data_IF_823619930156
#
_entry.id   IF_823619930156
#
_cell.length_a   1.000
_cell.length_b   1.000
_cell.length_c   1.000
_cell.angle_alpha   90.00
_cell.angle_beta   90.00
_cell.angle_gamma   90.00
#
_symmetry.space_group_name_H-M   'P 1'
#
loop_
_entity.id
_entity.type
_entity.pdbx_description
1 polymer ?
#
# COMPACT_ATOMS: atom_id res chain seq x y z
N UNK A 1 -13.05 -33.00 10.54
CA UNK A 1 -13.06 -31.51 10.39
C UNK A 1 -12.87 -30.62 9.71
N UNK A 2 -14.42 -30.49 8.91
CA UNK A 2 -14.99 -29.77 7.76
C UNK A 2 -13.89 -28.14 8.45
N UNK A 3 -12.92 -27.84 6.83
CA UNK A 3 -12.49 -26.55 6.45
C UNK A 3 -13.74 -25.63 6.18
N UNK A 4 -13.75 -24.17 7.48
CA UNK A 4 -14.58 -23.05 7.27
C UNK A 4 -14.81 -22.58 6.11
N UNK A 5 -13.75 -22.97 4.94
CA UNK A 5 -13.81 -22.29 3.74
C UNK A 5 -14.29 -23.73 2.84
N UNK A 6 -14.90 -24.79 3.04
CA UNK A 6 -15.51 -25.99 2.75
C UNK A 6 -17.27 -25.77 2.81
N UNK A 7 -17.80 -25.16 3.46
CA UNK A 7 -19.17 -24.65 3.62
C UNK A 7 -19.55 -23.49 2.70
N UNK A 8 -18.25 -22.67 2.24
CA UNK A 8 -18.98 -20.93 1.69
C UNK A 8 -19.38 -21.97 -0.14
N UNK A 9 -20.10 -20.45 -0.42
CA UNK A 9 -20.54 -20.58 -1.88
C UNK A 9 -19.38 -20.01 -2.73
N UNK A 10 -18.66 -20.56 -3.91
CA UNK A 10 -18.28 -20.05 -5.16
C UNK A 10 -18.54 -18.54 -5.52
N UNK A 11 -17.79 -17.42 -5.77
CA UNK A 11 -18.08 -16.29 -6.07
C UNK A 11 -19.20 -15.93 -7.28
N UNK A 12 -19.74 -15.38 -7.41
CA UNK A 12 -20.89 -15.21 -8.69
C UNK A 12 -19.98 -14.59 -9.89
N UNK A 13 -20.20 -15.71 -11.47
CA UNK A 13 -19.25 -15.63 -11.96
C UNK A 13 -18.93 -14.13 -12.76
N UNK A 14 -19.68 -13.09 -12.85
CA UNK A 14 -19.88 -11.58 -13.08
C UNK A 14 -18.87 -10.70 -11.86
N UNK A 15 -18.48 -11.70 -10.80
CA UNK A 15 -17.72 -11.06 -10.06
C UNK A 15 -16.30 -11.86 -10.30
N UNK A 16 -15.93 -12.63 -10.95
CA UNK A 16 -14.64 -13.02 -11.33
C UNK A 16 -14.35 -12.43 -12.44
N UNK A 17 -15.37 -12.33 -13.68
CA UNK A 17 -15.23 -11.62 -14.90
C UNK A 17 -14.43 -10.44 -14.47
N UNK A 18 -15.07 -9.87 -13.76
CA UNK A 18 -15.06 -8.09 -13.29
C UNK A 18 -13.00 -8.24 -12.65
N UNK A 19 -12.93 -9.39 -11.68
CA UNK A 19 -11.64 -9.41 -11.59
C UNK A 19 -10.69 -9.37 -12.21
N UNK A 20 -10.89 -10.30 -13.52
CA UNK A 20 -10.26 -10.78 -14.35
C UNK A 20 -9.63 -9.14 -15.21
N UNK A 21 -10.49 -8.58 -15.32
CA UNK A 21 -11.03 -7.97 -16.36
C UNK A 21 -9.83 -6.44 -15.69
N UNK A 22 -9.69 -6.06 -14.25
CA UNK A 22 -9.71 -5.34 -13.50
C UNK A 22 -7.52 -5.89 -13.90
N UNK A 23 -7.91 -6.91 -13.61
CA UNK A 23 -6.11 -7.50 -13.44
C UNK A 23 -5.73 -6.71 -14.68
N UNK A 24 -5.85 -7.34 -16.27
CA UNK A 24 -5.61 -7.15 -17.10
C UNK A 24 -5.81 -5.21 -17.40
N UNK A 25 -7.20 -4.41 -17.26
CA UNK A 25 -7.24 -2.97 -17.14
C UNK A 25 -6.09 -2.52 -16.62
N UNK A 26 -5.46 -2.81 -15.30
CA UNK A 26 -4.39 -2.16 -14.91
C UNK A 26 -2.83 -2.70 -15.48
N UNK A 27 -2.59 -4.11 -16.18
CA UNK A 27 -1.56 -4.14 -16.02
C UNK A 27 -1.42 -4.05 -17.48
N UNK A 28 -2.46 -4.19 -18.30
CA UNK A 28 -2.36 -3.62 -19.87
C UNK A 28 -2.44 -2.13 -20.48
N UNK A 29 -3.12 -1.34 -19.34
CA UNK A 29 -3.65 -0.21 -19.97
C UNK A 29 -3.11 0.80 -19.06
N UNK A 30 -3.50 1.09 -18.02
CA UNK A 30 -3.29 1.67 -16.68
C UNK A 30 -2.14 2.40 -16.19
N UNK A 31 -0.97 1.25 -15.84
CA UNK A 31 0.08 1.21 -15.95
C UNK A 31 1.18 1.86 -16.72
N UNK A 32 1.12 1.15 -17.77
CA UNK A 32 2.30 2.18 -18.80
C UNK A 32 1.63 3.08 -19.59
N UNK A 33 0.58 3.63 -19.48
CA UNK A 33 0.07 5.08 -19.75
C UNK A 33 -0.21 5.74 -18.51
N UNK A 34 0.56 5.55 -17.20
CA UNK A 34 0.04 6.23 -16.20
C UNK A 34 0.79 7.62 -16.09
N UNK A 35 2.00 7.79 -16.83
CA UNK A 35 2.73 8.90 -16.92
C UNK A 35 3.01 9.72 -17.92
N UNK A 36 2.14 8.33 -19.47
CA UNK A 36 1.99 9.46 -20.77
C UNK A 36 0.79 10.28 -20.73
N UNK A 37 0.86 11.58 -20.86
CA UNK A 37 -0.12 12.49 -20.78
C UNK A 37 -1.38 12.19 -19.69
N UNK A 38 -1.19 11.97 -18.43
CA UNK A 38 -2.01 11.10 -17.79
C UNK A 38 -3.26 9.95 -17.64
N UNK A 39 -2.46 9.63 -19.43
CA UNK A 39 -3.76 8.98 -19.51
C UNK A 39 -4.51 7.97 -19.09
N UNK A 40 -3.31 7.17 -18.38
CA UNK A 40 -3.29 6.48 -17.30
C UNK A 40 -4.44 6.59 -16.25
N UNK A 41 -4.38 8.31 -15.83
CA UNK A 41 -5.29 8.41 -14.27
C UNK A 41 -6.70 8.60 -14.88
N UNK A 42 -6.74 9.32 -16.39
CA UNK A 42 -8.06 9.22 -16.95
C UNK A 42 -8.22 8.26 -17.04
N UNK A 43 -8.51 7.03 -17.57
CA UNK A 43 -8.65 5.70 -17.68
C UNK A 43 -9.02 5.35 -16.10
N UNK A 44 -8.14 5.08 -15.14
CA UNK A 44 -7.71 5.06 -14.16
C UNK A 44 -9.77 5.32 -13.43
N UNK A 45 -10.18 6.92 -13.47
CA UNK A 45 -10.95 7.07 -12.71
C UNK A 45 -12.26 7.04 -13.87
N UNK A 46 -11.96 6.94 -15.19
CA UNK A 46 -13.34 6.60 -15.45
C UNK A 46 -13.10 5.01 -14.98
N UNK A 47 -12.26 4.11 -15.10
CA UNK A 47 -12.71 2.52 -14.80
C UNK A 47 -13.26 2.79 -13.24
N UNK A 48 -13.36 3.41 -12.33
CA UNK A 48 -14.09 3.75 -11.36
C UNK A 48 -15.50 4.14 -11.52
N UNK A 49 -15.68 5.09 -11.90
CA UNK A 49 -17.20 5.97 -12.39
C UNK A 49 -17.66 4.63 -12.89
N UNK A 50 -17.30 4.13 -14.39
CA UNK A 50 -17.99 2.92 -14.65
C UNK A 50 -18.39 1.74 -13.94
N UNK A 51 -17.75 1.86 -12.57
CA UNK A 51 -17.49 0.76 -12.04
C UNK A 51 -17.11 -0.82 -12.47
N UNK A 52 -15.94 -0.43 -12.87
CA UNK A 52 -15.51 -1.43 -14.02
C UNK A 52 -14.33 -2.09 -12.94
N UNK A 53 -14.01 -1.12 -11.77
CA UNK A 53 -12.75 -1.82 -11.09
C UNK A 53 -13.72 -1.98 -9.98
N UNK A 54 -13.28 -2.72 -8.89
CA UNK A 54 -13.60 -3.23 -7.28
C UNK A 54 -12.64 -2.01 -6.80
N UNK A 55 -13.60 -1.72 -5.82
CA UNK A 55 -13.10 -0.53 -4.64
C UNK A 55 -11.96 -1.46 -3.35
N UNK A 56 -11.08 -0.89 -3.33
CA UNK A 56 -10.42 -1.79 -1.81
C UNK A 56 -11.17 -1.60 -0.53
N UNK A 57 -12.01 -0.69 -0.45
CA UNK A 57 -13.02 -0.70 0.47
C UNK A 57 -14.01 -0.04 -0.11
N UNK A 58 -15.61 -0.65 0.18
CA UNK A 58 -16.55 -0.55 -0.19
C UNK A 58 -17.43 0.35 0.44
N UNK A 59 -18.72 1.44 0.03
CA UNK A 59 -19.18 2.11 0.62
C UNK A 59 -20.02 1.42 1.93
N UNK A 60 -20.46 0.16 2.01
CA UNK A 60 -20.98 -1.01 2.94
C UNK A 60 -20.21 -1.32 3.53
N UNK A 61 -19.00 -1.91 3.78
CA UNK A 61 -17.92 -1.82 5.12
C UNK A 61 -17.47 -0.59 5.36
N UNK A 62 -17.57 0.68 4.57
CA UNK A 62 -17.43 1.95 5.40
C UNK A 62 -18.39 2.17 6.44
N UNK A 63 -19.34 1.41 6.55
CA UNK A 63 -20.52 1.91 7.48
C UNK A 63 -20.63 0.36 8.19
N UNK A 64 -19.82 -0.57 8.18
CA UNK A 64 -19.78 -1.72 8.82
C UNK A 64 -21.12 -2.75 8.40
N UNK A 65 -20.59 -2.77 7.07
CA UNK A 65 -21.66 -3.92 6.17
C UNK A 65 -20.75 -4.30 5.97
N UNK A 66 -20.91 -6.14 5.65
CA UNK A 66 -20.37 -6.86 4.69
C UNK A 66 -20.85 -7.06 3.50
N UNK A 67 -19.88 -7.07 2.44
CA UNK A 67 -19.64 -6.55 1.16
C UNK A 67 -20.98 -7.97 0.23
N UNK A 68 -21.81 -7.83 -0.51
CA UNK A 68 -22.88 -8.73 -1.26
C UNK A 68 -21.64 -9.65 -1.60
N UNK A 69 -20.77 -9.65 -1.86
CA UNK A 69 -19.63 -10.44 -2.56
C UNK A 69 -19.06 -11.45 -1.94
N UNK A 70 -19.07 -11.23 -0.70
CA UNK A 70 -18.54 -11.85 0.55
C UNK A 70 -19.56 -12.71 1.59
N UNK A 71 -19.43 -13.42 2.54
CA UNK A 71 -17.97 -14.52 2.24
C UNK A 71 -18.21 -15.43 1.12
N UNK A 72 -17.05 -15.82 0.46
CA UNK A 72 -17.01 -16.98 -0.56
C UNK A 72 -15.68 -17.05 -1.03
N UNK A 73 -15.93 -18.80 -1.21
CA UNK A 73 -14.77 -19.18 -1.71
C UNK A 73 -14.40 -18.44 -2.63
N UNK A 74 -12.97 -18.30 -3.09
CA UNK A 74 -11.46 -18.17 -3.84
C UNK A 74 -11.92 -19.05 -5.20
N UNK A 75 -12.18 -18.51 -6.28
CA UNK A 75 -12.40 -18.90 -7.18
C UNK A 75 -11.25 -19.43 -8.44
N UNK A 76 -11.26 -20.48 -8.99
CA UNK A 76 -10.66 -21.29 -9.47
C UNK A 76 -9.54 -20.62 -10.50
N UNK A 77 -10.50 -19.46 -11.13
CA UNK A 77 -9.61 -18.95 -12.18
C UNK A 77 -8.50 -17.96 -11.44
N UNK A 78 -9.01 -17.27 -10.19
CA UNK A 78 -8.03 -16.25 -9.50
C UNK A 78 -7.04 -17.12 -8.84
N UNK A 79 -7.36 -18.11 -8.34
CA UNK A 79 -6.71 -19.35 -7.64
C UNK A 79 -4.99 -20.33 -8.77
N UNK A 80 -5.60 -20.04 -9.85
CA UNK A 80 -4.41 -20.22 -10.98
C UNK A 80 -3.70 -19.06 -11.13
N UNK A 81 -4.43 -17.83 -11.27
CA UNK A 81 -3.04 -16.83 -11.40
C UNK A 81 -2.48 -16.51 -9.98
N UNK A 82 -3.41 -16.83 -8.88
CA UNK A 82 -2.07 -16.61 -8.06
C UNK A 82 -1.03 -17.78 -7.80
N UNK A 83 -1.99 -19.10 -7.63
CA UNK A 83 -0.57 -19.94 -8.10
C UNK A 83 0.82 -19.30 -8.87
N UNK A 84 0.51 -19.05 -9.95
CA UNK A 84 1.46 -18.45 -10.91
C UNK A 84 2.51 -17.73 -10.17
N UNK A 85 2.07 -16.53 -9.38
CA UNK A 85 2.26 -15.55 -8.56
C UNK A 85 3.26 -15.82 -7.33
N UNK A 86 2.77 -17.40 -6.89
CA UNK A 86 3.58 -17.83 -6.11
C UNK A 86 4.42 -18.88 -6.36
N UNK A 87 4.51 -19.13 -7.68
CA UNK A 87 5.88 -20.12 -7.95
C UNK A 87 7.23 -19.09 -8.34
N UNK A 88 6.66 -17.65 -8.13
CA UNK A 88 7.81 -16.69 -8.28
C UNK A 88 8.07 -15.98 -6.69
N UNK A 89 7.37 -16.14 -6.20
CA UNK A 89 7.50 -15.94 -4.33
C UNK A 89 8.66 -15.35 -3.96
N UNK A 90 9.84 -16.44 -3.91
CA UNK A 90 11.35 -16.28 -3.83
C UNK A 90 11.92 -15.34 -4.65
N UNK A 91 11.79 -15.23 -5.59
CA UNK A 91 12.53 -14.26 -6.72
C UNK A 91 11.83 -12.92 -6.47
N UNK A 92 10.61 -13.29 -5.65
CA UNK A 92 9.84 -11.24 -5.27
C UNK A 92 10.84 -11.02 -4.31
N UNK A 93 11.15 -11.80 -3.31
CA UNK A 93 11.31 -11.99 -1.47
C UNK A 93 12.43 -11.30 -1.64
N UNK A 94 13.50 -11.84 -2.63
CA UNK A 94 14.88 -12.02 -2.72
C UNK A 94 15.20 -10.33 -3.68
N UNK A 95 14.38 -9.56 -4.44
CA UNK A 95 14.49 -8.73 -5.27
C UNK A 95 13.84 -7.34 -4.00
N UNK A 96 13.05 -7.74 -3.05
CA UNK A 96 12.37 -6.77 -1.86
C UNK A 96 13.54 -6.55 -1.17
N UNK A 97 14.10 -8.19 -0.61
CA UNK A 97 15.31 -7.88 0.31
C UNK A 97 16.63 -6.60 -0.14
N UNK A 98 17.03 -7.39 -1.35
CA UNK A 98 17.71 -6.12 -2.34
C UNK A 98 17.71 -4.93 -1.77
N UNK A 99 16.24 -4.41 -2.31
CA UNK A 99 15.86 -3.31 -2.52
C UNK A 99 16.19 -2.65 -1.11
N UNK A 100 15.67 -3.11 -0.07
CA UNK A 100 15.97 -2.99 0.94
C UNK A 100 17.35 -2.22 1.87
N UNK A 101 18.12 -3.70 1.14
CA UNK A 101 19.63 -3.61 1.33
C UNK A 101 19.68 -1.90 1.37
N UNK A 102 19.72 -2.03 -0.08
CA UNK A 102 20.25 -0.61 -0.85
C UNK A 102 19.76 0.71 -0.21
N UNK A 103 18.00 0.65 0.43
CA UNK A 103 17.67 1.62 1.17
C UNK A 103 18.69 1.87 2.31
N UNK A 104 19.05 0.54 3.24
CA UNK A 104 19.80 1.22 4.43
C UNK A 104 20.72 1.39 4.32
N UNK A 105 21.57 0.74 3.14
CA UNK A 105 22.96 1.35 2.96
C UNK A 105 22.89 2.96 2.64
N UNK A 106 21.82 3.12 1.66
CA UNK A 106 22.24 4.48 1.26
C UNK A 106 21.66 5.84 2.03
N UNK A 107 20.68 5.26 2.59
CA UNK A 107 19.26 7.09 3.29
C UNK A 107 20.60 6.64 4.85
N UNK A 108 20.42 8.22 4.71
CA UNK A 108 20.89 8.98 5.64
C UNK A 108 20.19 9.12 7.27
N UNK A 109 19.99 8.45 7.99
CA UNK A 109 18.75 8.11 8.71
C UNK A 109 18.93 8.65 9.50
N UNK A 110 19.69 9.09 10.50
CA UNK A 110 20.58 9.68 11.64
C UNK A 110 19.88 11.70 11.60
N UNK A 111 19.66 12.21 11.19
CA UNK A 111 18.98 13.40 11.31
C UNK A 111 17.48 13.55 11.17
N UNK A 112 16.60 12.63 10.18
CA UNK A 112 15.80 12.73 9.75
C UNK A 112 14.59 11.78 9.54
N UNK A 113 14.75 10.62 9.91
CA UNK A 113 14.35 9.70 10.02
C UNK A 113 14.66 8.40 11.03
N UNK A 114 13.60 7.86 11.60
CA UNK A 114 13.79 6.62 12.53
C UNK A 114 13.61 5.49 11.56
N UNK A 115 14.71 4.24 11.64
CA UNK A 115 14.44 3.05 10.51
C UNK A 115 13.48 2.08 11.70
N UNK A 116 13.09 1.28 10.83
CA UNK A 116 12.34 0.09 11.24
C UNK A 116 13.34 -0.36 12.23
N UNK A 117 12.83 -1.44 13.67
CA UNK A 117 13.37 -2.23 13.80
C UNK A 117 13.31 -3.41 13.54
N UNK A 118 14.02 -4.66 12.92
CA UNK A 118 14.20 -5.63 13.11
C UNK A 118 13.95 -6.51 14.12
N UNK A 119 12.80 -7.43 13.94
CA UNK A 119 13.03 -8.70 15.49
C UNK A 119 14.16 -9.50 15.12
N UNK A 120 15.12 -9.80 16.35
CA UNK A 120 16.02 -10.47 16.64
C UNK A 120 15.91 -11.63 15.33
N UNK A 121 14.69 -11.96 15.73
CA UNK A 121 15.00 -14.34 15.67
C UNK A 121 13.84 -14.19 14.08
N UNK A 122 13.57 -12.92 13.76
CA UNK A 122 12.93 -12.86 12.64
C UNK A 122 13.99 -12.33 11.48
N UNK A 123 13.35 -12.81 9.81
CA UNK A 123 13.72 -11.84 8.90
C UNK A 123 12.72 -11.45 8.27
N UNK A 124 12.74 -9.72 7.67
CA UNK A 124 11.82 -9.08 7.20
C UNK A 124 11.91 -9.57 5.52
N UNK A 125 10.88 -9.87 4.90
CA UNK A 125 11.18 -10.09 3.38
C UNK A 125 10.62 -8.54 2.70
N UNK A 126 10.44 -7.73 3.75
CA UNK A 126 10.17 -6.18 3.16
C UNK A 126 9.07 -5.54 2.21
N UNK A 127 7.98 -6.24 2.47
CA UNK A 127 6.48 -5.75 1.58
C UNK A 127 6.68 -4.33 1.21
N UNK A 128 7.10 -3.69 2.25
CA UNK A 128 7.52 -2.48 2.07
C UNK A 128 8.50 -1.86 2.90
N UNK A 129 9.37 -1.11 2.79
CA UNK A 129 10.35 -0.28 3.71
C UNK A 129 10.17 1.03 4.65
N UNK A 130 9.68 0.54 5.36
CA UNK A 130 9.07 1.60 6.86
C UNK A 130 10.28 2.68 7.43
N UNK A 131 9.87 4.04 7.05
CA UNK A 131 10.65 5.01 7.85
C UNK A 131 9.82 6.11 8.49
N UNK A 132 10.10 6.28 9.92
CA UNK A 132 9.35 7.21 10.99
C UNK A 132 9.98 8.52 10.34
N UNK A 133 8.84 9.60 9.88
CA UNK A 133 10.06 10.92 9.35
C UNK A 133 9.78 11.42 11.32
N UNK A 134 10.81 12.23 11.25
CA UNK A 134 11.43 12.86 12.54
C UNK A 134 10.33 14.33 12.44
N UNK A 135 9.33 14.49 13.74
CA UNK A 135 8.37 16.07 13.61
C UNK A 135 9.42 16.89 13.21
N UNK A 136 8.75 18.17 12.85
CA UNK A 136 9.91 19.46 12.46
C UNK A 136 8.71 20.25 13.35
N UNK A 137 9.32 20.65 14.35
CA UNK A 137 8.72 22.15 15.09
C UNK A 137 8.29 23.09 14.54
N UNK A 138 8.37 23.02 13.38
CA UNK A 138 7.84 24.24 12.27
C UNK A 138 6.53 23.79 11.60
N UNK A 139 6.11 22.63 12.32
CA UNK A 139 4.69 21.91 11.58
C UNK A 139 3.71 22.08 12.59
N UNK A 140 2.80 22.27 12.41
CA UNK A 140 1.43 22.47 13.71
C UNK A 140 1.38 20.98 14.51
N UNK A 141 1.44 19.79 13.55
CA UNK A 141 1.41 18.79 13.92
C UNK A 141 2.19 17.53 13.27
N UNK A 142 2.39 16.72 13.60
CA UNK A 142 3.33 15.35 12.95
C UNK A 142 2.93 15.08 11.98
N UNK A 143 1.29 14.68 11.67
CA UNK A 143 0.65 14.20 10.33
C UNK A 143 0.77 15.42 9.24
N UNK A 144 0.98 16.78 9.78
CA UNK A 144 1.36 17.73 8.39
C UNK A 144 2.82 17.52 8.14
N UNK A 145 3.87 17.29 8.56
CA UNK A 145 5.49 17.03 8.45
C UNK A 145 5.10 15.82 7.14
N UNK A 146 4.86 14.93 7.59
CA UNK A 146 4.02 13.38 6.70
C UNK A 146 3.66 13.67 5.83
N UNK A 147 2.49 14.81 5.53
CA UNK A 147 1.76 14.86 4.50
C UNK A 147 2.47 16.28 3.92
N UNK A 148 3.05 16.83 4.37
CA UNK A 148 3.84 17.67 3.35
C UNK A 148 5.02 16.77 2.34
N UNK A 149 5.80 16.26 2.94
CA UNK A 149 6.84 15.17 3.15
C UNK A 149 6.45 14.82 1.32
N UNK A 150 4.77 13.68 1.54
CA UNK A 150 4.82 12.98 0.55
C UNK A 150 3.96 14.03 -0.13
N UNK A 151 3.65 14.74 0.11
CA UNK A 151 2.86 15.86 -1.44
C UNK A 151 4.59 16.29 -2.25
N UNK A 152 6.19 16.70 -1.65
CA UNK A 152 7.07 16.77 -2.46
C UNK A 152 7.70 15.43 -3.49
N UNK A 153 7.23 14.22 -2.15
CA UNK A 153 7.35 12.93 -3.45
C UNK A 153 7.19 13.24 -4.59
N UNK A 154 5.60 13.48 -4.77
CA UNK A 154 4.43 13.23 -5.87
C UNK A 154 5.18 14.42 -6.51
N UNK A 155 5.56 15.49 -6.44
CA UNK A 155 5.74 16.33 -6.87
C UNK A 155 7.16 15.97 -7.67
N UNK A 156 8.08 15.64 -6.92
CA UNK A 156 9.05 14.70 -7.84
C UNK A 156 9.06 13.57 -8.55
N UNK A 157 7.79 13.06 -9.28
CA UNK A 157 7.00 11.76 -9.61
C UNK A 157 7.70 10.74 -8.37
N UNK A 158 7.61 10.47 -7.53
CA UNK A 158 7.75 9.37 -6.47
C UNK A 158 6.43 8.93 -5.81
N UNK A 159 5.92 7.67 -5.79
CA UNK A 159 4.97 7.45 -5.33
C UNK A 159 5.52 6.58 -3.92
N UNK A 160 5.75 7.39 -2.59
CA UNK A 160 5.71 7.00 -1.53
C UNK A 160 4.76 6.55 -1.14
N UNK A 161 4.26 5.54 -0.06
CA UNK A 161 3.16 4.67 0.71
C UNK A 161 2.81 5.57 1.92
N UNK A 162 1.35 5.72 2.25
CA UNK A 162 1.14 6.38 3.54
C UNK A 162 0.18 5.25 4.14
N UNK A 163 0.85 3.87 4.31
CA UNK A 163 0.07 2.65 5.04
C UNK A 163 0.89 2.60 6.11
N UNK A 164 0.04 3.27 7.49
CA UNK A 164 -1.81 3.37 7.62
C UNK A 164 -1.72 4.87 8.07
N UNK A 165 -2.44 5.51 7.46
CA UNK A 165 -2.67 7.50 7.95
C UNK A 165 -3.49 7.12 9.37
N UNK A 166 -3.63 6.58 9.99
CA UNK A 166 -4.40 6.19 11.10
C UNK A 166 -4.00 5.02 11.73
N UNK A 167 -4.49 5.06 13.27
CA UNK A 167 -4.14 3.68 13.89
C UNK A 167 -5.30 2.80 13.71
N UNK A 168 -6.49 2.84 13.33
CA UNK A 168 -7.62 2.31 12.25
C UNK A 168 -7.87 3.05 10.95
N UNK A 169 -7.76 2.14 9.91
CA UNK A 169 -8.19 2.76 8.52
C UNK A 169 -9.34 2.11 7.80
N UNK A 170 -10.15 2.97 7.07
CA UNK A 170 -10.18 4.21 6.63
C UNK A 170 -10.51 5.43 7.37
N UNK A 171 -9.64 6.09 8.04
CA UNK A 171 -10.23 7.67 8.18
C UNK A 171 -11.78 8.23 8.26
N UNK A 172 -12.26 7.58 6.89
CA UNK A 172 -13.64 8.25 6.34
C UNK A 172 -14.35 7.46 7.42
N UNK A 173 -13.77 6.51 8.19
CA UNK A 173 -15.12 5.43 9.38
C UNK A 173 -14.77 6.18 10.67
N UNK A 174 -15.92 6.83 11.17
CA UNK A 174 -16.00 7.02 12.22
C UNK A 174 -15.41 5.96 13.37
N UNK A 175 -13.89 7.09 14.49
CA UNK A 175 -13.58 5.82 15.33
C UNK A 175 -14.84 5.37 16.26
N UNK A 176 -16.19 6.31 16.83
CA UNK A 176 -16.65 6.09 17.67
C UNK A 176 -17.93 4.64 16.90
N UNK A 177 -17.87 4.12 15.76
CA UNK A 177 -18.98 3.66 15.25
C UNK A 177 -17.92 2.08 14.97
N UNK A 178 -16.52 1.93 15.39
CA UNK A 178 -15.62 1.27 15.34
C UNK A 178 -15.05 1.42 16.36
N UNK A 179 -15.65 1.66 17.96
CA UNK A 179 -15.50 1.91 19.20
C UNK A 179 -14.49 1.72 19.80
N UNK A 180 -13.67 2.77 18.82
CA UNK A 180 -11.66 3.24 18.97
C UNK A 180 -11.94 4.46 19.34
N UNK A 181 -11.36 4.88 21.09
CA UNK A 181 -10.98 5.69 21.68
C UNK A 181 -9.71 6.81 21.30
N UNK A 182 -9.63 8.06 20.72
CA UNK A 182 -8.61 8.51 20.80
C UNK A 182 -7.89 8.85 22.29
N UNK A 183 -6.37 8.78 21.54
CA UNK A 183 -5.27 8.94 23.11
C UNK A 183 -5.47 7.08 23.34
N UNK A 184 -6.37 6.24 23.10
CA UNK A 184 -6.26 4.76 23.82
C UNK A 184 -5.15 4.10 23.14
N UNK A 185 -4.53 4.54 22.20
CA UNK A 185 -3.26 3.47 21.57
C UNK A 185 -1.92 4.21 20.83
N UNK A 186 -1.58 5.20 22.16
CA UNK A 186 -0.85 6.34 21.73
C UNK A 186 0.57 6.14 20.89
N UNK A 187 1.12 4.68 20.49
CA UNK A 187 2.08 4.10 19.83
C UNK A 187 1.54 3.95 18.50
N UNK A 188 0.37 4.08 18.38
CA UNK A 188 0.04 3.54 17.38
C UNK A 188 -0.87 4.65 15.99
N UNK A 189 -1.14 6.05 17.33
CA UNK A 189 -1.56 6.70 16.21
C UNK A 189 -0.25 7.89 16.20
N UNK A 190 0.89 7.70 17.02
CA UNK A 190 2.47 8.20 16.30
C UNK A 190 2.70 7.71 14.71
N UNK A 191 2.75 6.41 15.07
CA UNK A 191 3.20 5.50 14.20
C UNK A 191 2.40 6.07 12.85
N UNK A 192 1.01 6.04 12.51
CA UNK A 192 0.24 6.47 11.63
C UNK A 192 0.79 8.12 11.38
N UNK A 193 1.05 8.94 12.30
CA UNK A 193 1.43 9.89 12.14
C UNK A 193 2.86 10.16 11.39
N UNK A 194 3.58 9.81 11.84
CA UNK A 194 5.24 9.80 10.80
C UNK A 194 5.67 8.59 10.06
N UNK A 195 4.97 7.38 10.08
CA UNK A 195 5.36 6.35 9.13
C UNK A 195 5.55 6.63 7.77
N UNK A 196 5.93 6.18 6.87
CA UNK A 196 6.18 6.30 5.16
C UNK A 196 6.62 5.03 4.85
N UNK A 197 6.08 4.47 3.88
CA UNK A 197 6.51 3.49 2.95
C UNK A 197 7.05 3.43 1.74
N UNK A 198 8.50 3.57 1.79
CA UNK A 198 9.86 3.20 0.46
C UNK A 198 8.57 1.77 -0.59
N UNK A 199 9.02 2.07 -1.74
CA UNK A 199 8.04 0.68 -2.73
C UNK A 199 9.16 -0.35 -2.40
N UNK A 200 9.13 -1.60 -2.77
CA UNK A 200 9.94 -2.93 -2.56
C UNK A 200 9.44 -3.62 -3.74
N UNK A 201 8.21 -3.30 -4.33
CA UNK A 201 7.76 -4.08 -5.50
C UNK A 201 8.48 -4.53 -6.25
N UNK A 202 8.19 -6.22 -7.05
CA UNK A 202 9.09 -6.74 -8.04
C UNK A 202 9.40 -5.98 -9.00
N UNK A 203 9.21 -5.29 -9.68
CA UNK A 203 9.67 -4.77 -10.97
C UNK A 203 10.11 -2.98 -10.91
N UNK A 204 10.57 -2.87 -9.21
CA UNK A 204 11.39 -1.03 -8.76
C UNK A 204 12.39 -1.52 -9.67
N UNK A 205 12.81 -0.30 -10.56
CA UNK A 205 14.06 -0.56 -11.42
C UNK A 205 15.46 -0.18 -11.00
N UNK A 206 16.27 -0.44 -10.75
CA UNK A 206 17.32 0.29 -10.53
C UNK A 206 17.62 2.26 -10.28
N UNK A 207 17.58 2.32 -11.15
CA UNK A 207 16.97 4.39 -11.50
C UNK A 207 15.93 4.65 -10.88
N UNK A 208 15.05 4.23 -10.11
CA UNK A 208 14.27 4.36 -9.31
C UNK A 208 14.26 4.14 -7.86
N UNK A 209 15.31 3.14 -7.68
CA UNK A 209 16.24 2.80 -6.83
C UNK A 209 16.91 3.84 -6.11
N UNK A 210 17.73 4.37 -6.95
CA UNK A 210 18.31 5.61 -6.53
C UNK A 210 17.67 7.17 -7.07
N UNK A 211 16.71 6.83 -7.51
CA UNK A 211 15.67 8.11 -7.83
C UNK A 211 14.85 8.38 -6.04
N UNK A 212 14.73 7.46 -5.70
CA UNK A 212 14.29 7.49 -4.10
C UNK A 212 15.33 8.10 -3.43
N UNK A 213 16.61 7.19 -3.14
CA UNK A 213 17.45 7.63 -2.20
C UNK A 213 18.11 8.68 -2.10
N UNK A 214 17.62 9.85 -3.76
CA UNK A 214 18.57 11.17 -4.04
C UNK A 214 17.71 11.44 -2.72
N UNK A 215 16.19 11.10 -3.68
CA UNK A 215 15.43 12.42 -2.78
C UNK A 215 15.32 12.37 -1.13
N UNK A 216 15.30 10.93 -0.52
CA UNK A 216 15.36 11.02 0.57
C UNK A 216 16.52 11.69 1.34
N UNK A 217 17.44 11.73 0.66
CA UNK A 217 18.75 12.36 1.12
C UNK A 217 18.83 14.00 0.70
N UNK A 218 17.89 14.60 0.11
CA UNK A 218 18.23 15.75 0.19
C UNK A 218 17.13 17.00 0.09
N UNK A 219 15.71 15.65 0.36
CA UNK A 219 14.94 16.76 0.28
C UNK A 219 14.92 17.83 1.58
N UNK A 220 14.33 19.10 1.66
CA UNK A 220 14.41 20.35 2.50
C UNK A 220 13.08 19.96 3.45
N UNK A 221 13.20 20.19 4.59
CA UNK A 221 11.83 20.40 5.61
C UNK A 221 11.58 21.69 4.95
#
# INVERSE_FOLDING_TARGET
>A
MHAITDTLAPPRNAFIAKQLFHIIFFTALVLPTYHLFSIGKVLHAIGRLLRLTTYAVTKGEKKLQQPAYMPARLSNALARIAFSQLQRLDRFNTHRVAVAQEFRKHIKTAKRYTPQHEHPQGQSIFLRYALAIKFDKKSKQPTDTKRSFLRHAHAAKLYLGDWYNGPITPLSVPFADVHYEHGSCPRAEQAAASVINLPTYPRLSPDEIKRIIKFMNHEKS
#
